data_IF_475725727298
#
_entry.id   IF_475725727298
#
_cell.length_a   1.000
_cell.length_b   1.000
_cell.length_c   1.000
_cell.angle_alpha   90.00
_cell.angle_beta   90.00
_cell.angle_gamma   90.00
#
_symmetry.space_group_name_H-M   'P 1'
#
loop_
_entity.id
_entity.type
_entity.pdbx_description
1 polymer ?
#
# COMPACT_ATOMS: atom_id res chain seq x y z
N UNK A 1 -21.73 -36.36 25.17
CA UNK A 1 -21.91 -35.79 23.82
C UNK A 1 -22.36 -34.92 23.67
N UNK A 2 -21.30 -33.72 23.49
CA UNK A 2 -21.64 -32.04 23.16
C UNK A 2 -21.59 -31.99 22.11
N UNK A 3 -23.09 -31.69 21.02
CA UNK A 3 -22.68 -30.92 20.08
C UNK A 3 -22.23 -29.60 20.43
N UNK A 4 -21.44 -28.79 20.16
CA UNK A 4 -20.89 -27.20 20.24
C UNK A 4 -21.46 -26.66 18.71
N UNK A 5 -22.52 -25.88 18.95
CA UNK A 5 -22.93 -25.10 18.17
C UNK A 5 -21.92 -24.11 16.62
N UNK A 6 -21.92 -24.57 15.60
CA UNK A 6 -21.45 -23.69 14.13
C UNK A 6 -22.71 -22.65 13.46
N UNK A 7 -22.67 -21.79 14.28
CA UNK A 7 -24.42 -20.95 14.30
C UNK A 7 -24.06 -19.73 14.37
N UNK A 8 -22.90 -19.23 13.70
CA UNK A 8 -22.08 -17.68 13.92
C UNK A 8 -21.49 -17.51 12.48
N UNK A 9 -21.50 -17.59 11.52
CA UNK A 9 -21.27 -17.53 9.92
C UNK A 9 -22.06 -17.98 8.77
N UNK A 10 -23.40 -17.46 9.04
CA UNK A 10 -24.55 -17.95 8.31
C UNK A 10 -25.71 -17.31 7.90
N UNK A 11 -25.17 -15.71 8.53
CA UNK A 11 -26.34 -14.66 8.71
C UNK A 11 -25.89 -12.69 7.76
N UNK A 12 -25.82 -13.40 6.70
CA UNK A 12 -25.34 -12.31 5.50
C UNK A 12 -26.01 -12.38 4.21
N UNK A 13 -26.66 -13.57 3.75
CA UNK A 13 -27.13 -13.62 2.16
C UNK A 13 -28.21 -13.28 2.07
N UNK A 14 -29.73 -12.84 2.78
CA UNK A 14 -30.59 -12.71 2.38
C UNK A 14 -30.92 -11.08 2.82
N UNK A 15 -31.03 -10.31 1.20
CA UNK A 15 -31.94 -9.22 1.37
C UNK A 15 -31.29 -8.40 0.10
N UNK A 16 -31.27 -8.83 -1.04
CA UNK A 16 -31.22 -7.72 -2.23
C UNK A 16 -33.13 -8.34 -2.58
N UNK A 17 -33.49 -6.05 -2.79
CA UNK A 17 -34.56 -6.32 -3.24
C UNK A 17 -34.17 -6.39 -5.04
N UNK A 18 -35.42 -7.67 -6.09
CA UNK A 18 -35.61 -7.34 -6.74
C UNK A 18 -35.18 -6.31 -7.42
N UNK A 19 -34.89 -5.51 -8.52
CA UNK A 19 -34.48 -4.60 -9.00
C UNK A 19 -34.31 -4.96 -10.39
N UNK A 20 -35.60 -5.52 -11.06
CA UNK A 20 -35.90 -5.11 -12.80
C UNK A 20 -36.34 -3.82 -13.26
N UNK A 21 -34.72 -3.29 -13.48
CA UNK A 21 -35.15 -1.81 -14.25
C UNK A 21 -34.41 -1.29 -15.19
N UNK A 22 -34.10 -1.57 -16.26
CA UNK A 22 -34.06 -0.68 -17.47
C UNK A 22 -32.09 -0.71 -18.12
N UNK A 23 -31.61 -1.31 -18.89
CA UNK A 23 -30.28 -1.25 -19.43
C UNK A 23 -30.59 0.43 -20.18
N UNK A 24 -30.38 1.26 -19.98
CA UNK A 24 -29.73 2.68 -19.93
C UNK A 24 -28.27 2.41 -20.23
N UNK A 25 -28.09 2.60 -21.71
CA UNK A 25 -26.56 2.63 -22.20
C UNK A 25 -25.77 3.99 -21.83
N UNK A 26 -25.01 3.71 -20.53
CA UNK A 26 -23.99 4.71 -20.11
C UNK A 26 -22.98 4.56 -21.43
N UNK A 27 -22.30 6.25 -21.89
CA UNK A 27 -21.22 6.23 -22.45
C UNK A 27 -20.30 5.59 -22.20
N UNK A 28 -19.58 5.07 -22.87
CA UNK A 28 -18.25 4.75 -22.45
C UNK A 28 -17.10 6.05 -22.22
N UNK A 29 -16.60 6.21 -21.22
CA UNK A 29 -15.59 7.27 -21.21
C UNK A 29 -14.35 6.80 -21.79
N UNK A 30 -14.06 7.10 -22.71
CA UNK A 30 -13.22 7.47 -23.62
C UNK A 30 -11.39 8.17 -22.68
N UNK A 31 -10.70 7.13 -22.48
CA UNK A 31 -9.38 7.36 -22.39
C UNK A 31 -8.87 8.78 -21.75
N UNK A 32 -8.83 9.07 -20.11
CA UNK A 32 -8.27 10.11 -19.48
C UNK A 32 -6.44 9.79 -18.76
N UNK A 33 -5.84 8.60 -19.15
CA UNK A 33 -4.66 8.45 -19.59
C UNK A 33 -3.35 9.49 -19.95
N UNK A 34 -4.24 10.15 -20.91
CA UNK A 34 -2.75 11.16 -21.23
C UNK A 34 -2.55 12.42 -20.93
N UNK A 35 -3.32 12.69 -19.72
CA UNK A 35 -2.93 13.99 -18.95
C UNK A 35 -1.47 13.82 -17.51
N UNK A 36 -1.09 12.41 -17.30
CA UNK A 36 -0.27 12.35 -16.48
C UNK A 36 1.17 12.51 -16.66
N UNK A 37 1.03 11.93 -18.23
CA UNK A 37 2.30 11.57 -18.79
C UNK A 37 2.89 13.22 -19.44
N UNK A 38 1.50 13.95 -19.60
CA UNK A 38 1.88 15.33 -19.94
C UNK A 38 2.71 16.28 -18.94
N UNK A 39 2.52 15.71 -17.76
CA UNK A 39 3.02 16.48 -16.61
C UNK A 39 4.65 16.20 -16.55
N UNK A 40 4.72 14.66 -16.62
CA UNK A 40 6.88 14.32 -16.52
C UNK A 40 7.35 14.84 -18.13
N UNK A 41 6.20 14.82 -19.10
CA UNK A 41 7.32 14.72 -20.52
C UNK A 41 7.46 16.47 -20.65
N UNK A 42 7.06 17.62 -19.98
CA UNK A 42 7.06 18.82 -20.24
C UNK A 42 8.38 19.41 -19.85
N UNK A 43 9.26 18.59 -18.84
CA UNK A 43 10.14 19.35 -18.30
C UNK A 43 11.09 19.71 -18.73
N UNK A 44 11.75 19.17 -20.74
CA UNK A 44 12.72 18.82 -21.29
C UNK A 44 12.89 20.67 -22.15
N UNK A 45 12.27 21.70 -21.71
CA UNK A 45 12.36 23.08 -22.59
C UNK A 45 12.04 23.94 -22.05
N UNK A 46 12.37 24.58 -20.44
CA UNK A 46 12.77 25.28 -19.72
C UNK A 46 14.01 26.08 -19.24
N UNK A 47 14.79 27.02 -20.61
CA UNK A 47 15.88 27.50 -20.35
C UNK A 47 15.33 28.14 -18.95
N UNK A 48 16.32 27.66 -17.84
CA UNK A 48 16.27 28.29 -16.58
C UNK A 48 17.12 29.18 -16.66
N UNK A 49 17.14 30.40 -16.19
CA UNK A 49 18.64 31.20 -15.85
C UNK A 49 19.28 30.26 -15.23
N UNK A 50 20.37 29.90 -14.87
CA UNK A 50 21.45 29.34 -13.75
C UNK A 50 21.59 29.86 -12.72
N UNK A 51 21.16 29.63 -11.85
CA UNK A 51 21.90 30.04 -10.44
C UNK A 51 23.26 29.81 -9.99
N UNK A 52 24.18 30.65 -9.91
CA UNK A 52 25.58 30.91 -9.83
C UNK A 52 26.34 29.38 -9.19
N UNK A 53 27.29 29.16 -10.09
CA UNK A 53 28.09 28.27 -10.11
C UNK A 53 28.62 27.51 -8.90
N UNK A 54 29.32 26.39 -9.35
CA UNK A 54 29.84 25.55 -8.37
C UNK A 54 30.78 26.32 -7.28
N UNK A 55 30.68 26.39 -5.98
CA UNK A 55 31.89 27.01 -5.13
C UNK A 55 32.70 25.86 -5.21
N UNK A 56 33.77 25.47 -5.87
CA UNK A 56 35.10 24.48 -5.51
C UNK A 56 35.43 25.13 -4.02
N UNK A 57 35.03 24.11 -3.49
CA UNK A 57 35.00 23.76 -2.00
C UNK A 57 36.49 22.60 -1.60
N UNK A 58 37.91 23.14 -2.29
CA UNK A 58 38.69 22.38 -1.77
C UNK A 58 39.19 22.77 -0.48
N UNK A 59 38.31 21.68 0.44
CA UNK A 59 38.64 21.57 1.61
C UNK A 59 39.93 21.33 2.28
N UNK A 60 40.86 22.15 2.64
CA UNK A 60 41.62 21.58 3.33
C UNK A 60 41.59 20.86 4.68
N UNK A 61 42.18 20.15 5.01
CA UNK A 61 41.82 19.00 6.31
C UNK A 61 42.40 19.93 7.52
N UNK A 62 41.18 21.03 7.81
CA UNK A 62 41.24 21.52 8.93
C UNK A 62 40.05 21.02 9.87
N UNK A 63 40.33 20.35 10.99
CA UNK A 63 39.69 19.40 12.07
C UNK A 63 39.00 20.94 12.92
N UNK A 64 37.56 21.24 12.24
CA UNK A 64 36.97 21.73 12.93
C UNK A 64 35.61 21.36 12.55
N UNK A 65 35.13 20.73 13.61
CA UNK A 65 33.90 20.32 14.10
C UNK A 65 32.67 20.91 13.44
N UNK A 66 32.93 21.75 12.45
CA UNK A 66 31.25 22.56 12.26
C UNK A 66 30.44 21.33 12.00
N UNK A 67 29.48 20.94 12.63
CA UNK A 67 28.43 19.98 12.60
C UNK A 67 27.31 20.72 11.35
N UNK A 68 27.16 19.94 10.11
CA UNK A 68 25.99 20.27 9.18
C UNK A 68 25.05 20.50 9.40
N UNK A 69 24.61 21.80 9.83
CA UNK A 69 23.76 22.48 10.33
C UNK A 69 22.08 20.74 9.75
N UNK A 70 21.52 20.27 8.75
CA UNK A 70 20.80 19.45 8.17
C UNK A 70 20.73 18.62 9.47
N UNK A 71 21.65 18.09 9.76
CA UNK A 71 22.26 17.15 10.92
C UNK A 71 21.53 16.90 12.17
N UNK A 72 21.80 18.71 12.69
CA UNK A 72 21.22 19.19 13.69
C UNK A 72 19.18 19.18 13.48
N UNK A 73 19.21 19.07 12.24
CA UNK A 73 17.75 19.64 11.96
C UNK A 73 16.63 17.74 11.84
N UNK A 74 17.80 16.84 11.29
CA UNK A 74 17.08 15.78 11.78
C UNK A 74 17.37 15.12 12.86
N UNK A 75 17.82 15.26 13.42
CA UNK A 75 17.86 15.00 15.19
C UNK A 75 16.86 14.98 15.75
N UNK A 76 16.00 16.89 15.35
CA UNK A 76 15.08 17.57 15.64
C UNK A 76 14.00 16.60 15.29
N UNK A 77 14.02 16.49 14.13
CA UNK A 77 13.01 16.04 13.32
C UNK A 77 12.59 14.62 14.31
N UNK A 78 13.51 13.60 14.42
CA UNK A 78 13.93 12.02 14.65
C UNK A 78 13.21 12.21 16.35
N UNK A 79 13.74 13.64 17.20
CA UNK A 79 12.98 13.70 18.55
C UNK A 79 11.56 14.43 18.46
N UNK A 80 10.97 14.72 17.56
CA UNK A 80 9.89 15.06 17.52
C UNK A 80 8.96 13.71 17.48
N UNK A 81 9.40 12.64 16.22
CA UNK A 81 8.52 11.64 16.06
C UNK A 81 8.90 10.79 17.56
N UNK A 82 9.40 10.72 17.83
CA UNK A 82 10.25 9.71 19.13
C UNK A 82 9.02 9.68 20.57
N UNK A 83 8.94 11.35 20.78
CA UNK A 83 8.31 11.94 21.40
C UNK A 83 6.93 11.62 21.71
N UNK A 84 6.18 11.43 20.12
CA UNK A 84 5.04 10.90 19.92
C UNK A 84 4.72 9.91 19.78
N UNK A 85 5.33 9.00 19.58
CA UNK A 85 5.25 7.70 19.48
C UNK A 85 4.76 6.94 20.39
N UNK A 86 5.34 7.13 21.64
CA UNK A 86 5.34 6.85 23.25
C UNK A 86 3.78 7.21 23.36
N UNK A 87 3.61 8.27 22.85
CA UNK A 87 1.80 9.04 23.31
C UNK A 87 0.75 8.32 22.14
N UNK A 88 1.42 8.05 21.32
CA UNK A 88 0.29 7.08 20.10
C UNK A 88 0.83 5.73 20.98
N UNK A 89 1.67 4.93 20.76
CA UNK A 89 1.57 3.86 21.56
C UNK A 89 1.03 3.60 23.04
N UNK A 90 1.21 4.69 23.42
CA UNK A 90 0.32 4.49 25.11
C UNK A 90 -1.13 4.54 24.99
N UNK A 91 -1.72 5.17 23.96
CA UNK A 91 -3.24 5.03 24.10
C UNK A 91 -4.14 3.60 23.41
N UNK A 92 -3.11 2.83 22.99
CA UNK A 92 -3.42 1.40 22.13
C UNK A 92 -3.43 0.00 23.46
N UNK A 93 -2.52 0.46 24.52
CA UNK A 93 -2.40 -0.75 25.65
C UNK A 93 -3.62 -0.67 26.39
N UNK A 94 -4.54 0.06 26.30
CA UNK A 94 -5.80 -0.25 26.77
C UNK A 94 -6.64 -1.58 26.30
N UNK A 95 -6.34 -3.08 26.20
CA UNK A 95 -7.16 -4.01 26.07
C UNK A 95 -6.32 -4.97 24.93
N UNK A 96 -5.10 -6.03 24.85
CA UNK A 96 -5.22 -7.12 24.67
C UNK A 96 -3.86 -7.22 23.39
N UNK A 97 -2.80 -7.78 23.57
CA UNK A 97 -2.21 -8.58 22.36
C UNK A 97 -2.49 -8.40 20.83
N UNK A 98 -2.18 -7.52 20.23
CA UNK A 98 -1.96 -7.06 19.01
C UNK A 98 -0.34 -6.83 18.41
N UNK A 99 0.11 -8.54 18.09
CA UNK A 99 0.26 -8.68 16.73
C UNK A 99 -0.56 -8.05 15.86
N UNK A 100 0.10 -7.23 14.89
CA UNK A 100 -0.39 -6.61 13.69
C UNK A 100 -1.11 -7.50 13.25
N UNK A 101 -2.49 -7.18 13.56
CA UNK A 101 -3.53 -8.50 12.76
C UNK A 101 -3.46 -7.38 11.79
N UNK A 102 -4.32 -8.07 10.61
CA UNK A 102 -4.72 -6.35 9.40
C UNK A 102 -5.78 -5.64 10.10
N UNK A 103 -5.80 -4.84 9.96
CA UNK A 103 -6.16 -3.48 11.29
C UNK A 103 -7.76 -3.87 10.05
N UNK A 104 -8.68 -4.27 10.70
CA UNK A 104 -10.21 -4.79 10.51
C UNK A 104 -10.84 -3.36 10.00
N UNK A 105 -11.17 -3.71 8.52
CA UNK A 105 -11.55 -3.33 7.74
C UNK A 105 -12.54 -2.30 7.34
N UNK A 106 -13.69 -2.10 8.56
CA UNK A 106 -15.01 -1.80 9.38
C UNK A 106 -14.39 -0.65 9.98
N UNK A 107 -13.13 -0.42 10.24
CA UNK A 107 -12.82 1.15 10.74
C UNK A 107 -12.92 2.14 10.35
N UNK A 108 -13.78 3.13 9.64
CA UNK A 108 -13.36 4.24 9.37
C UNK A 108 -12.55 5.14 10.12
N UNK A 109 -11.30 5.56 8.93
CA UNK A 109 -10.19 6.42 9.42
C UNK A 109 -10.58 7.55 10.50
N UNK A 110 -9.62 7.54 11.03
CA UNK A 110 -10.02 8.48 12.55
C UNK A 110 -9.75 9.82 12.19
N UNK A 111 -10.05 11.18 12.05
CA UNK A 111 -9.88 12.19 11.54
C UNK A 111 -9.44 12.96 12.99
N UNK A 112 -8.22 12.89 12.77
CA UNK A 112 -7.56 13.87 13.70
C UNK A 112 -7.53 15.22 13.91
N UNK A 113 -8.17 15.46 15.25
CA UNK A 113 -8.01 17.14 15.47
C UNK A 113 -6.76 17.70 15.29
N UNK A 114 -5.92 17.03 16.08
CA UNK A 114 -4.48 17.30 16.09
C UNK A 114 -3.50 16.61 15.72
N UNK A 115 -2.16 17.25 15.89
CA UNK A 115 -1.06 16.62 15.33
C UNK A 115 -0.38 15.57 16.24
N UNK A 116 -1.04 14.60 16.63
CA UNK A 116 -0.86 13.18 18.17
C UNK A 116 0.27 12.68 17.31
N UNK A 117 1.19 12.32 16.00
CA UNK A 117 1.70 11.65 15.66
C UNK A 117 3.49 12.19 15.04
N UNK A 118 3.02 13.85 15.14
CA UNK A 118 3.96 14.64 14.93
C UNK A 118 4.55 14.77 13.34
N UNK A 119 3.56 14.04 12.37
CA UNK A 119 3.72 14.21 10.88
C UNK A 119 3.77 15.36 10.65
N UNK A 120 2.78 16.45 10.87
CA UNK A 120 2.80 17.72 10.32
C UNK A 120 3.69 19.01 10.73
N UNK A 121 4.09 18.44 12.43
CA UNK A 121 4.92 18.86 12.90
C UNK A 121 6.45 19.01 11.57
N UNK A 122 7.10 17.94 11.59
CA UNK A 122 8.29 17.65 10.73
C UNK A 122 8.11 18.02 9.05
N UNK A 123 6.72 17.87 8.64
CA UNK A 123 6.66 18.99 7.80
C UNK A 123 6.68 19.97 7.78
N UNK A 124 6.29 21.16 8.15
CA UNK A 124 6.87 22.73 8.78
C UNK A 124 8.29 22.79 8.71
N UNK A 125 8.47 21.48 9.77
CA UNK A 125 10.41 21.74 10.05
C UNK A 125 10.92 21.39 8.25
N UNK A 126 10.36 20.69 7.77
CA UNK A 126 10.74 20.46 6.29
C UNK A 126 10.83 21.66 5.10
N UNK A 127 9.37 22.20 5.55
CA UNK A 127 9.22 23.36 4.38
C UNK A 127 10.06 24.69 5.11
N UNK A 128 10.31 24.76 6.77
CA UNK A 128 11.30 25.52 6.92
C UNK A 128 12.52 25.20 6.39
N UNK A 129 13.39 24.07 6.53
CA UNK A 129 14.95 24.11 5.88
C UNK A 129 14.75 23.84 4.75
N UNK A 130 13.70 23.67 3.31
CA UNK A 130 13.95 24.35 2.05
C UNK A 130 13.92 25.73 1.62
N UNK A 131 13.35 26.27 2.59
CA UNK A 131 13.38 27.84 2.97
C UNK A 131 14.47 28.72 3.08
N UNK A 132 15.26 28.30 4.35
CA UNK A 132 16.60 28.16 4.40
C UNK A 132 17.62 27.43 3.46
N UNK A 133 17.27 26.78 2.41
CA UNK A 133 18.01 25.89 1.34
C UNK A 133 19.06 24.75 2.20
N UNK A 134 18.53 24.49 3.06
CA UNK A 134 19.19 23.49 4.01
C UNK A 134 18.48 21.90 3.50
N UNK A 135 17.31 21.77 2.71
CA UNK A 135 17.06 20.74 2.60
C UNK A 135 17.39 19.69 1.64
N UNK A 136 17.91 18.83 2.33
CA UNK A 136 18.31 17.44 1.28
C UNK A 136 17.17 16.23 0.90
N UNK A 137 17.72 15.26 0.39
CA UNK A 137 16.78 14.06 0.39
C UNK A 137 16.41 13.08 1.44
N UNK A 138 17.64 13.26 2.40
CA UNK A 138 17.16 12.51 3.76
C UNK A 138 16.41 13.28 4.49
N UNK A 139 16.31 14.89 4.37
CA UNK A 139 15.14 15.31 5.09
C UNK A 139 13.68 15.32 4.69
N UNK A 140 13.29 14.51 3.28
CA UNK A 140 12.50 13.89 2.73
C UNK A 140 12.09 13.24 2.98
N UNK A 141 13.38 12.26 3.10
CA UNK A 141 12.83 10.17 3.61
C UNK A 141 12.42 10.67 4.90
N UNK A 142 12.64 11.45 6.11
CA UNK A 142 12.14 11.78 7.45
C UNK A 142 10.64 12.04 7.28
N UNK A 143 10.48 12.74 6.50
CA UNK A 143 8.73 13.40 6.37
C UNK A 143 8.11 12.23 5.79
N UNK A 144 8.47 11.34 4.68
CA UNK A 144 7.72 10.49 3.79
C UNK A 144 7.50 9.01 5.14
N UNK A 145 8.62 8.96 5.92
CA UNK A 145 8.53 7.92 6.66
C UNK A 145 7.34 8.46 7.65
N UNK A 146 7.81 9.29 8.43
CA UNK A 146 6.23 9.88 9.04
C UNK A 146 4.94 9.81 8.53
N UNK A 147 4.74 10.18 7.35
CA UNK A 147 3.61 10.23 6.51
C UNK A 147 3.03 8.64 6.44
N UNK A 148 4.10 7.93 6.28
CA UNK A 148 3.63 6.02 6.15
C UNK A 148 3.21 5.81 7.32
N UNK A 149 3.76 6.43 8.68
CA UNK A 149 3.25 5.74 9.52
C UNK A 149 2.17 5.99 10.13
N UNK A 150 1.38 7.50 10.15
CA UNK A 150 0.70 7.79 9.72
C UNK A 150 -0.73 7.29 9.17
N UNK A 151 -0.50 6.88 7.92
CA UNK A 151 -0.71 5.80 7.05
C UNK A 151 -2.23 6.56 6.90
N UNK A 152 -3.54 5.53 6.89
CA UNK A 152 -4.96 6.04 6.31
C UNK A 152 -5.15 7.01 7.26
N UNK A 153 -4.93 7.26 8.19
CA UNK A 153 -5.49 8.85 9.10
C UNK A 153 -5.72 9.69 8.48
N UNK A 154 -6.79 10.49 8.50
CA UNK A 154 -7.40 11.64 7.56
C UNK A 154 -7.27 12.64 8.82
N UNK A 155 -6.95 14.27 8.56
CA UNK A 155 -6.69 14.89 9.55
C UNK A 155 -7.26 16.45 8.55
N UNK A 156 -7.74 17.81 9.18
CA UNK A 156 -8.45 18.71 8.78
C UNK A 156 -7.14 19.68 8.76
N UNK A 157 -6.51 19.74 7.76
CA UNK A 157 -5.58 20.96 7.41
C UNK A 157 -6.11 22.87 7.79
N UNK A 158 -5.74 23.44 7.16
CA UNK A 158 -5.99 25.14 8.23
C UNK A 158 -7.02 25.34 7.10
N UNK A 159 -7.32 24.91 5.64
CA UNK A 159 -8.49 25.38 5.12
C UNK A 159 -9.29 24.80 4.99
N UNK A 160 -9.42 23.80 6.47
CA UNK A 160 -10.93 22.96 6.42
C UNK A 160 -10.76 21.52 5.57
N UNK A 161 -9.89 21.36 4.86
CA UNK A 161 -9.97 20.32 3.71
C UNK A 161 -9.71 18.96 4.42
N UNK A 162 -10.48 18.15 4.10
CA UNK A 162 -10.03 16.72 4.54
C UNK A 162 -8.58 16.03 3.80
N UNK A 163 -7.11 15.73 4.26
CA UNK A 163 -5.82 15.44 3.65
C UNK A 163 -6.13 14.01 4.31
N UNK A 164 -5.03 13.28 3.54
CA UNK A 164 -4.53 11.90 4.17
C UNK A 164 -3.00 12.08 3.09
N UNK A 165 -2.36 11.19 4.23
CA UNK A 165 -0.66 11.29 4.33
C UNK A 165 -0.07 11.24 2.40
N UNK A 166 -0.76 10.07 1.64
CA UNK A 166 -0.43 10.01 0.45
C UNK A 166 -0.98 11.17 -0.72
N UNK A 167 -1.36 12.55 0.13
CA UNK A 167 -1.95 13.83 -0.72
C UNK A 167 -0.60 14.26 -0.57
N UNK A 168 -0.04 14.18 0.69
CA UNK A 168 1.10 15.45 1.18
C UNK A 168 2.25 14.75 0.10
N UNK A 169 2.59 13.22 0.68
CA UNK A 169 3.42 12.51 -0.41
C UNK A 169 3.47 13.24 -1.94
N UNK A 170 2.31 12.76 -2.37
CA UNK A 170 2.55 13.52 -3.74
C UNK A 170 3.05 14.93 -4.19
N UNK A 171 2.90 15.93 -3.99
CA UNK A 171 3.59 17.16 -3.49
C UNK A 171 4.91 16.86 -2.93
N UNK A 172 5.52 16.43 -2.19
CA UNK A 172 6.75 16.51 -1.79
C UNK A 172 7.74 15.98 -2.77
N UNK A 173 7.06 14.37 -3.39
CA UNK A 173 7.53 13.50 -4.58
C UNK A 173 7.73 14.72 -5.80
N UNK A 174 6.92 15.37 -6.15
CA UNK A 174 6.87 16.13 -7.16
C UNK A 174 8.16 17.41 -6.73
N UNK A 175 8.17 17.98 -6.12
CA UNK A 175 9.08 19.10 -5.60
C UNK A 175 10.53 18.30 -5.09
N UNK A 176 10.68 17.25 -5.08
CA UNK A 176 12.01 16.57 -4.61
C UNK A 176 12.49 15.90 -6.02
N UNK A 177 11.58 16.01 -6.91
CA UNK A 177 12.52 15.03 -8.39
C UNK A 177 12.50 16.72 -9.11
N UNK A 178 11.81 17.58 -9.04
CA UNK A 178 12.15 18.86 -9.50
C UNK A 178 13.63 19.62 -9.09
N UNK A 179 13.84 19.10 -7.77
CA UNK A 179 15.31 20.04 -6.78
C UNK A 179 16.42 19.24 -7.41
N UNK A 180 16.11 17.70 -7.65
CA UNK A 180 17.17 16.69 -8.05
C UNK A 180 17.24 16.55 -9.20
N UNK A 181 17.05 17.21 -9.98
CA UNK A 181 16.37 16.94 -11.75
C UNK A 181 16.35 15.20 -12.02
N UNK A 182 15.59 14.83 -11.12
CA UNK A 182 15.20 13.33 -11.40
C UNK A 182 16.19 12.06 -10.82
N UNK A 183 17.19 12.55 -10.06
CA UNK A 183 18.19 11.99 -9.43
C UNK A 183 17.72 11.53 -7.70
N UNK A 184 16.58 10.97 -7.95
CA UNK A 184 15.85 10.14 -6.57
C UNK A 184 16.11 8.90 -6.29
N UNK A 185 17.03 8.64 -5.20
CA UNK A 185 16.90 7.17 -4.82
C UNK A 185 15.88 6.25 -4.53
N UNK A 186 16.00 5.04 -5.33
CA UNK A 186 14.93 4.22 -4.73
C UNK A 186 13.96 3.94 -3.72
N UNK A 187 15.17 4.11 -2.18
CA UNK A 187 14.42 4.41 -1.03
C UNK A 187 13.23 5.39 -0.96
N UNK A 188 13.70 6.26 -1.27
CA UNK A 188 12.76 7.94 -1.29
C UNK A 188 11.44 7.47 -2.12
N UNK A 189 11.74 6.93 -3.43
CA UNK A 189 10.45 6.16 -3.83
C UNK A 189 9.51 5.31 -3.58
N UNK A 190 10.13 4.27 -2.78
CA UNK A 190 9.82 3.15 -2.08
C UNK A 190 8.98 4.25 -1.26
N UNK A 191 9.30 4.68 -0.36
CA UNK A 191 8.60 5.49 0.73
C UNK A 191 7.71 6.47 0.25
N UNK A 192 7.18 6.44 -0.83
CA UNK A 192 6.37 7.11 -1.54
C UNK A 192 5.36 6.39 -2.01
N UNK A 193 5.66 5.24 -2.83
CA UNK A 193 5.04 3.62 -2.83
C UNK A 193 4.18 3.57 -1.77
N UNK A 194 4.53 3.12 -0.76
CA UNK A 194 4.31 2.62 0.63
C UNK A 194 3.12 3.27 1.01
N UNK A 195 3.58 5.10 1.47
CA UNK A 195 2.29 5.71 1.27
C UNK A 195 1.36 5.08 0.56
N UNK A 196 1.03 5.00 -0.60
CA UNK A 196 0.20 5.45 -1.50
C UNK A 196 -0.37 3.89 -1.23
N UNK A 197 0.59 3.29 -1.06
CA UNK A 197 -0.17 1.33 -1.26
C UNK A 197 -1.21 1.86 0.82
N UNK A 198 -0.37 2.74 1.56
CA UNK A 198 -1.30 2.42 2.76
C UNK A 198 -2.69 3.37 2.61
N UNK A 199 -2.43 4.72 1.58
CA UNK A 199 -3.89 5.60 1.47
C UNK A 199 -4.66 4.54 0.49
N UNK A 200 -4.73 3.99 -0.47
CA UNK A 200 -5.21 3.58 -1.40
C UNK A 200 -6.50 2.69 -0.24
N UNK A 201 -7.90 3.15 -0.41
CA UNK A 201 -8.78 2.45 0.15
C UNK A 201 -9.80 3.17 -0.71
N UNK A 202 -11.11 2.01 -0.94
CA UNK A 202 -12.00 2.04 -1.67
C UNK A 202 -13.10 2.97 -1.42
N UNK A 203 -12.92 4.29 -0.40
CA UNK A 203 -13.59 5.38 0.16
C UNK A 203 -12.86 6.81 -0.55
N UNK A 204 -13.63 7.01 -1.31
CA UNK A 204 -13.12 8.63 -2.56
C UNK A 204 -12.72 7.87 -3.41
N UNK A 205 -12.58 9.36 -4.68
CA UNK A 205 -12.27 10.02 -5.47
C UNK A 205 -10.56 9.83 -5.79
N UNK A 206 -9.74 9.57 -4.81
CA UNK A 206 -8.47 9.26 -4.96
C UNK A 206 -7.72 8.56 -5.37
N UNK A 207 -6.72 8.61 -6.62
CA UNK A 207 -6.28 7.58 -7.65
C UNK A 207 -5.04 7.28 -7.00
N UNK A 208 -4.70 6.70 -6.10
CA UNK A 208 -3.66 6.49 -5.51
C UNK A 208 -3.02 4.97 -6.28
N UNK A 209 -3.76 4.00 -6.44
CA UNK A 209 -2.90 2.61 -7.57
C UNK A 209 -2.61 3.50 -8.75
N UNK A 210 -2.76 4.51 -9.29
CA UNK A 210 -2.41 4.84 -10.91
C UNK A 210 -1.46 5.89 -10.60
N UNK A 211 -1.42 7.02 -9.41
CA UNK A 211 0.20 7.04 -8.64
C UNK A 211 1.20 6.52 -8.59
N UNK A 212 1.27 5.68 -7.70
CA UNK A 212 1.87 4.58 -7.08
C UNK A 212 2.57 4.02 -8.65
N UNK A 213 1.32 3.46 -9.67
CA UNK A 213 2.20 3.25 -10.84
C UNK A 213 2.32 4.34 -11.99
N UNK A 214 2.33 5.61 -11.59
CA UNK A 214 2.97 6.47 -12.50
C UNK A 214 4.58 6.84 -11.95
N UNK A 215 4.41 6.78 -10.59
CA UNK A 215 5.86 6.65 -10.24
C UNK A 215 6.72 5.75 -10.47
N UNK A 216 6.07 4.52 -10.81
CA UNK A 216 7.16 3.12 -10.95
C UNK A 216 7.41 3.29 -12.05
N UNK A 217 6.74 3.89 -12.74
CA UNK A 217 7.04 4.13 -14.70
C UNK A 217 8.14 4.75 -14.89
N UNK A 218 8.18 6.36 -13.72
CA UNK A 218 8.35 7.39 -13.62
C UNK A 218 10.42 6.46 -13.47
N UNK A 219 10.28 5.98 -12.36
CA UNK A 219 11.34 5.16 -12.09
C UNK A 219 12.38 4.74 -13.18
N UNK A 220 11.42 3.88 -13.63
CA UNK A 220 11.83 3.02 -15.01
C UNK A 220 12.61 4.17 -16.10
N UNK A 221 11.73 5.18 -16.66
CA UNK A 221 12.06 5.92 -17.24
C UNK A 221 13.24 6.82 -16.79
N UNK A 222 13.60 7.16 -16.10
CA UNK A 222 15.17 7.75 -15.09
C UNK A 222 16.16 6.60 -15.20
N UNK A 223 15.93 5.36 -15.37
CA UNK A 223 16.88 4.35 -15.05
C UNK A 223 16.89 4.27 -13.22
N UNK A 224 15.95 4.17 -12.28
CA UNK A 224 16.03 4.02 -11.38
C UNK A 224 15.61 2.87 -11.29
N UNK A 225 16.00 1.64 -10.70
CA UNK A 225 15.67 0.40 -11.12
C UNK A 225 15.15 -0.05 -9.86
N UNK A 226 13.57 -0.55 -10.24
CA UNK A 226 12.42 -0.57 -9.53
C UNK A 226 12.85 -1.82 -8.56
N UNK A 227 12.68 -1.90 -7.18
CA UNK A 227 13.19 -2.93 -6.43
C UNK A 227 11.80 -4.17 -6.25
N UNK A 228 12.11 -5.36 -5.58
CA UNK A 228 10.93 -6.20 -5.33
C UNK A 228 9.89 -5.70 -4.44
N UNK A 229 10.49 -4.55 -3.51
CA UNK A 229 9.83 -3.95 -2.43
C UNK A 229 8.85 -3.04 -3.32
N UNK A 230 8.94 -2.17 -4.56
CA UNK A 230 8.70 -1.23 -5.04
C UNK A 230 6.98 -1.85 -6.21
N UNK A 231 7.50 -2.82 -6.57
CA UNK A 231 6.17 -3.67 -6.87
C UNK A 231 5.28 -3.91 -6.00
N UNK A 232 6.23 -4.30 -5.06
CA UNK A 232 4.59 -5.06 -4.24
C UNK A 232 4.32 -3.77 -3.62
N UNK A 233 4.37 -2.62 -3.06
CA UNK A 233 3.98 -1.49 -2.97
C UNK A 233 2.57 -1.02 -3.88
N UNK A 234 3.12 -1.16 -5.35
CA UNK A 234 2.35 -1.13 -6.34
C UNK A 234 1.21 -2.50 -6.21
N UNK A 235 1.59 -3.63 -6.41
CA UNK A 235 0.56 -4.45 -5.80
C UNK A 235 -0.41 -4.58 -4.83
N UNK A 236 0.38 -3.54 -3.78
CA UNK A 236 -1.42 -3.81 -2.79
C UNK A 236 -1.74 -2.24 -3.15
N UNK A 237 -1.51 -1.38 -3.84
CA UNK A 237 -2.04 -0.23 -4.00
C UNK A 237 -3.22 -0.29 -4.59
N UNK A 238 -3.51 -1.13 -5.90
CA UNK A 238 -4.23 -1.98 -7.00
C UNK A 238 -4.90 -2.86 -6.14
N UNK A 239 -4.60 -3.34 -5.38
CA UNK A 239 -5.38 -4.68 -4.56
C UNK A 239 -6.39 -4.17 -3.77
N UNK A 240 -6.23 -2.64 -2.95
CA UNK A 240 -6.84 -1.72 -2.26
C UNK A 240 -7.94 -0.82 -2.80
N UNK A 241 -6.99 -0.35 -4.05
CA UNK A 241 -8.33 0.45 -4.74
C UNK A 241 -9.72 0.32 -5.57
N UNK A 242 -10.87 -0.32 -4.62
CA UNK A 242 -11.46 -0.97 -5.49
C UNK A 242 -12.82 0.05 -5.10
N UNK A 243 -12.87 1.40 -5.12
CA UNK A 243 -13.69 2.31 -5.15
C UNK A 243 -14.31 2.90 -6.10
N UNK A 244 -13.80 2.87 -7.68
CA UNK A 244 -13.75 3.39 -8.56
C UNK A 244 -13.75 2.67 -9.71
N UNK A 245 -12.97 1.84 -10.19
CA UNK A 245 -12.26 1.15 -11.44
C UNK A 245 -12.87 0.07 -11.66
N UNK A 246 -14.23 0.17 -12.15
CA UNK A 246 -14.69 -0.80 -13.18
C UNK A 246 -14.76 -2.37 -12.55
N UNK A 247 -15.78 -3.42 -13.90
CA UNK A 247 -15.26 -4.94 -13.35
C UNK A 247 -13.81 -5.06 -14.00
N UNK A 248 -13.13 -5.17 -12.85
CA UNK A 248 -11.61 -6.02 -12.36
C UNK A 248 -10.40 -5.06 -13.19
N UNK A 249 -10.36 -4.20 -13.55
CA UNK A 249 -9.19 -3.28 -14.15
C UNK A 249 -7.88 -3.37 -12.79
N UNK A 250 -8.44 -2.85 -11.52
CA UNK A 250 -7.49 -3.10 -10.40
C UNK A 250 -6.77 -4.26 -10.28
N UNK A 251 -7.85 -5.45 -10.19
CA UNK A 251 -7.32 -7.02 -10.43
C UNK A 251 -6.50 -7.47 -11.51
N UNK A 252 -6.72 -6.89 -12.79
CA UNK A 252 -5.48 -7.30 -13.65
C UNK A 252 -4.72 -5.99 -13.54
N UNK A 253 -4.58 -4.64 -13.18
CA UNK A 253 -3.49 -4.13 -12.54
C UNK A 253 -2.15 -4.80 -11.82
N UNK A 254 -2.94 -4.96 -10.86
CA UNK A 254 -2.52 -5.69 -9.83
C UNK A 254 -1.59 -7.39 -10.03
N UNK A 255 -2.65 -8.04 -10.80
CA UNK A 255 -1.70 -8.85 -11.46
C UNK A 255 -1.28 -9.03 -12.47
N UNK A 256 -0.83 -8.31 -13.21
CA UNK A 256 0.19 -7.17 -14.55
C UNK A 256 1.41 -6.89 -13.49
N UNK A 257 1.68 -6.27 -11.90
CA UNK A 257 2.73 -6.24 -11.47
C UNK A 257 2.96 -6.63 -10.40
N UNK A 258 2.30 -8.28 -10.23
CA UNK A 258 2.32 -9.61 -9.44
C UNK A 258 3.32 -9.98 -10.69
N UNK A 259 3.09 -10.56 -11.65
CA UNK A 259 3.97 -11.23 -12.62
C UNK A 259 5.51 -10.48 -12.92
N UNK A 260 5.68 -9.17 -12.49
CA UNK A 260 6.89 -8.42 -12.57
C UNK A 260 7.77 -8.85 -11.15
N UNK A 261 6.97 -9.06 -10.05
CA UNK A 261 7.48 -9.11 -8.61
C UNK A 261 7.93 -10.36 -8.61
N UNK A 262 7.27 -11.43 -9.40
CA UNK A 262 7.90 -12.99 -9.40
C UNK A 262 8.74 -13.16 -9.99
N UNK A 263 8.93 -12.41 -10.75
CA UNK A 263 10.40 -12.01 -11.41
C UNK A 263 11.77 -11.87 -11.26
N UNK A 264 11.44 -10.94 -10.52
CA UNK A 264 12.73 -10.15 -9.87
C UNK A 264 12.66 -10.86 -8.47
N UNK A 265 11.62 -11.27 -7.39
CA UNK A 265 11.81 -11.77 -5.80
C UNK A 265 11.95 -13.12 -5.92
N UNK A 266 13.11 -13.91 -5.77
CA UNK A 266 13.77 -14.93 -5.36
C UNK A 266 13.28 -15.52 -3.97
N UNK A 267 12.35 -14.89 -2.92
CA UNK A 267 11.90 -15.55 -1.85
C UNK A 267 10.15 -15.70 -2.03
N UNK A 268 10.38 -16.48 -1.37
CA UNK A 268 8.89 -17.45 -1.66
C UNK A 268 7.97 -16.66 -0.67
N UNK A 269 8.09 -16.20 -0.14
CA UNK A 269 7.39 -15.47 1.21
C UNK A 269 6.70 -14.18 0.55
N UNK A 270 7.48 -13.40 -0.30
CA UNK A 270 7.14 -12.23 -0.87
C UNK A 270 6.38 -12.12 -1.89
N UNK A 271 6.70 -13.83 -2.59
CA UNK A 271 5.81 -14.13 -3.70
C UNK A 271 4.35 -14.51 -2.96
N UNK A 272 4.02 -14.91 -1.81
CA UNK A 272 3.18 -15.77 -1.04
C UNK A 272 2.04 -14.41 -0.75
N UNK A 273 2.68 -13.21 -0.14
CA UNK A 273 2.30 -11.91 0.08
C UNK A 273 1.51 -11.45 -1.04
N UNK A 274 2.46 -11.46 -2.59
CA UNK A 274 1.86 -10.80 -3.63
C UNK A 274 1.15 -11.30 -4.00
N UNK A 275 0.77 -12.82 -3.98
CA UNK A 275 -0.42 -13.36 -4.24
C UNK A 275 -1.71 -13.21 -3.92
N UNK A 276 -1.38 -12.90 -1.94
CA UNK A 276 -2.42 -12.86 -1.14
C UNK A 276 -3.48 -11.76 -1.33
N UNK A 277 -2.40 -10.42 -2.00
CA UNK A 277 -3.08 -9.32 -2.46
C UNK A 277 -3.51 -8.84 -3.66
N UNK A 278 -3.65 -9.89 -4.88
CA UNK A 278 -3.46 -10.15 -5.89
C UNK A 278 -4.82 -11.32 -5.67
N UNK A 279 -5.41 -11.89 -4.75
CA UNK A 279 -6.30 -12.83 -4.75
C UNK A 279 -7.51 -11.72 -4.41
N UNK A 280 -6.81 -10.99 -3.18
CA UNK A 280 -7.89 -10.01 -2.36
C UNK A 280 -8.90 -9.05 -3.83
N UNK A 281 -7.53 -8.75 -4.63
CA UNK A 281 -8.22 -7.62 -5.68
C UNK A 281 -9.25 -8.38 -6.23
N UNK A 282 -9.25 -10.02 -7.07
CA UNK A 282 -10.15 -10.51 -7.75
C UNK A 282 -11.22 -11.26 -6.74
N UNK A 283 -11.29 -11.22 -5.26
CA UNK A 283 -12.49 -11.30 -4.41
C UNK A 283 -13.52 -10.48 -4.57
N UNK A 284 -13.11 -8.71 -5.29
CA UNK A 284 -13.80 -7.89 -4.93
C UNK A 284 -13.85 -7.37 -6.11
N UNK A 285 -13.26 -8.32 -7.71
CA UNK A 285 -13.69 -7.74 -9.01
C UNK A 285 -15.65 -8.48 -9.08
N UNK A 286 -15.98 -7.79 -10.33
CA UNK A 286 -17.30 -7.99 -10.44
C UNK A 286 -17.07 -8.72 -12.01
N UNK A 287 -16.27 -9.04 -12.81
CA UNK A 287 -15.80 -9.81 -14.23
C UNK A 287 -16.48 -10.94 -13.55
N UNK A 288 -16.82 -11.56 -14.69
CA UNK A 288 -16.90 -12.78 -14.73
C UNK A 288 -16.31 -13.80 -14.23
N UNK A 289 -15.08 -13.51 -15.33
CA UNK A 289 -13.66 -14.53 -15.03
C UNK A 289 -13.02 -14.17 -13.26
N UNK A 290 -13.40 -13.44 -12.41
CA UNK A 290 -12.44 -13.05 -11.43
C UNK A 290 -12.45 -13.85 -10.57
N UNK A 291 -13.32 -14.82 -10.49
CA UNK A 291 -13.55 -16.61 -9.64
C UNK A 291 -12.74 -17.71 -10.16
N UNK A 292 -12.72 -17.45 -11.40
CA UNK A 292 -11.69 -18.33 -12.02
C UNK A 292 -9.55 -18.30 -11.82
N UNK A 293 -9.41 -16.82 -11.87
CA UNK A 293 -8.59 -16.24 -11.69
C UNK A 293 -7.98 -16.30 -10.07
N UNK A 294 -9.22 -16.20 -9.14
CA UNK A 294 -9.13 -16.38 -7.97
C UNK A 294 -8.39 -17.83 -7.25
N UNK A 295 -8.97 -18.98 -8.24
CA UNK A 295 -9.28 -20.27 -8.19
C UNK A 295 -7.27 -20.39 -8.38
N UNK A 296 -6.85 -20.32 -9.68
CA UNK A 296 -5.68 -20.17 -9.73
C UNK A 296 -4.61 -19.45 -9.16
N UNK A 297 -4.80 -18.65 -8.33
CA UNK A 297 -3.95 -17.89 -7.53
C UNK A 297 -3.87 -18.64 -6.52
N UNK A 298 -5.46 -19.02 -5.83
CA UNK A 298 -4.81 -20.06 -4.42
C UNK A 298 -4.14 -21.33 -4.87
N UNK A 299 -4.74 -21.94 -6.06
CA UNK A 299 -3.76 -23.41 -6.25
C UNK A 299 -2.09 -22.96 -6.22
N UNK A 300 -1.36 -22.08 -7.18
CA UNK A 300 -0.38 -21.25 -7.11
C UNK A 300 0.67 -20.94 -5.34
N UNK A 301 -0.55 -20.28 -4.40
CA UNK A 301 -0.18 -20.25 -3.38
C UNK A 301 -0.14 -21.82 -2.60
N UNK A 302 -1.22 -23.11 -2.69
CA UNK A 302 -0.55 -24.11 -2.27
C UNK A 302 0.54 -25.05 -2.98
N UNK A 303 0.74 -24.78 -4.68
CA UNK A 303 2.12 -25.23 -4.61
C UNK A 303 2.86 -24.42 -4.08
N UNK A 304 3.57 -23.74 -3.86
CA UNK A 304 4.82 -23.04 -3.37
C UNK A 304 4.88 -23.46 -2.00
N UNK A 305 3.49 -23.38 -1.34
CA UNK A 305 3.65 -23.77 0.13
C UNK A 305 4.24 -25.47 0.42
N UNK A 306 3.69 -26.17 -0.64
CA UNK A 306 4.05 -27.60 -0.92
C UNK A 306 5.29 -27.40 -1.36
N UNK A 307 6.09 -27.03 -2.02
CA UNK A 307 7.24 -27.09 -2.47
C UNK A 307 8.05 -26.49 -1.38
N UNK A 308 8.38 -25.58 -0.75
CA UNK A 308 8.69 -25.34 -0.03
C UNK A 308 8.59 -25.37 1.34
N UNK A 309 8.55 -26.64 2.25
CA UNK A 309 7.90 -26.93 3.26
C UNK A 309 9.34 -26.26 4.63
N UNK A 310 10.35 -25.72 4.47
CA UNK A 310 10.79 -25.02 5.73
C UNK A 310 10.26 -23.31 5.35
N UNK A 311 8.89 -23.23 4.38
CA UNK A 311 8.24 -21.46 4.64
C UNK A 311 7.46 -21.77 6.45
N UNK A 312 8.19 -20.93 6.87
CA UNK A 312 6.97 -20.65 8.21
C UNK A 312 5.70 -19.56 8.30
N UNK A 313 5.37 -18.80 7.11
CA UNK A 313 4.28 -18.65 6.69
C UNK A 313 3.22 -19.75 6.54
N UNK A 314 1.84 -18.95 7.11
CA UNK A 314 0.15 -19.51 7.13
C UNK A 314 -0.24 -19.49 5.92
N UNK A 315 0.37 -18.68 5.14
CA UNK A 315 -0.68 -18.90 3.53
C UNK A 315 -0.49 -20.21 2.80
N UNK A 316 -1.09 -20.41 1.93
CA UNK A 316 -2.88 -20.07 2.13
C UNK A 316 -3.78 -19.92 3.51
N UNK A 317 -3.93 -18.23 4.23
CA UNK A 317 -4.40 -19.03 5.30
C UNK A 317 -6.11 -18.76 5.53
N UNK A 318 -7.00 -18.99 6.08
CA UNK A 318 -8.32 -18.67 6.75
C UNK A 318 -9.05 -17.13 5.48
N UNK A 319 -7.94 -16.50 4.81
CA UNK A 319 -8.25 -14.93 4.20
C UNK A 319 -8.32 -15.43 3.18
N UNK A 320 -7.23 -15.95 2.89
CA UNK A 320 -7.15 -16.31 1.14
C UNK A 320 -8.15 -17.75 0.43
N UNK A 321 -8.25 -18.10 1.69
CA UNK A 321 -9.86 -19.33 1.21
C UNK A 321 -11.15 -18.79 1.07
N UNK A 322 -11.46 -17.28 2.23
CA UNK A 322 -12.57 -16.47 2.25
C UNK A 322 -12.56 -15.70 0.88
N UNK A 323 -11.67 -15.23 0.35
CA UNK A 323 -11.55 -14.24 -0.53
C UNK A 323 -11.95 -14.85 -2.00
N UNK A 324 -11.32 -16.21 -2.17
CA UNK A 324 -11.60 -17.04 -3.03
C UNK A 324 -12.92 -18.06 -3.31
N UNK A 325 -13.30 -18.05 -2.01
CA UNK A 325 -14.53 -18.71 -1.97
C UNK A 325 -15.63 -17.25 -2.17
N UNK A 326 -14.85 -16.14 -1.26
CA UNK A 326 -15.96 -14.99 -2.05
C UNK A 326 -15.95 -14.57 -3.35
N UNK A 327 -14.95 -14.62 -4.48
CA UNK A 327 -15.23 -14.67 -5.88
C UNK A 327 -16.24 -15.58 -6.07
N UNK A 328 -16.17 -17.03 -5.96
CA UNK A 328 -16.75 -17.96 -6.80
C UNK A 328 -18.35 -17.93 -5.92
N UNK A 329 -18.67 -17.52 -5.05
CA UNK A 329 -19.99 -17.33 -4.39
C UNK A 329 -20.91 -15.94 -5.33
N UNK A 330 -19.82 -14.96 -5.59
CA UNK A 330 -20.53 -13.54 -6.83
C UNK A 330 -20.60 -13.77 -8.12
N UNK A 331 -19.38 -14.72 -8.80
CA UNK A 331 -19.99 -15.17 -10.13
C UNK A 331 -20.99 -16.95 -10.17
N UNK A 332 -21.69 -16.96 -8.98
CA UNK A 332 -23.06 -17.47 -8.54
C UNK A 332 -22.53 -19.00 -8.94
N UNK A 333 -21.17 -19.61 -8.67
CA UNK A 333 -20.63 -20.90 -8.55
C UNK A 333 -20.78 -21.81 -7.14
N UNK A 334 -21.95 -21.88 -6.35
CA UNK A 334 -22.13 -22.39 -5.03
C UNK A 334 -21.83 -23.65 -4.85
N UNK A 335 -21.76 -24.34 -6.12
CA UNK A 335 -20.80 -25.95 -5.90
C UNK A 335 -19.51 -25.78 -5.25
N UNK A 336 -18.57 -25.07 -6.49
CA UNK A 336 -17.44 -24.43 -6.44
C UNK A 336 -16.52 -23.67 -4.84
N UNK A 337 -17.54 -22.73 -4.25
CA UNK A 337 -17.81 -22.25 -2.84
C UNK A 337 -17.46 -23.32 -2.08
N UNK A 338 -18.74 -23.77 -1.75
CA UNK A 338 -19.13 -25.23 -1.04
C UNK A 338 -17.77 -26.33 -1.07
N UNK A 339 -17.14 -26.64 -2.47
CA UNK A 339 -15.58 -27.34 -2.45
C UNK A 339 -14.92 -26.69 -1.48
N UNK A 340 -14.69 -25.75 -2.04
CA UNK A 340 -13.20 -24.85 -1.06
C UNK A 340 -13.77 -24.50 0.09
N UNK A 341 -14.73 -24.65 0.50
CA UNK A 341 -15.29 -24.75 2.25
C UNK A 341 -14.63 -25.71 2.81
N UNK A 342 -14.87 -26.85 2.34
CA UNK A 342 -14.88 -28.08 2.69
C UNK A 342 -13.37 -28.45 2.75
N UNK A 343 -12.89 -27.98 1.70
CA UNK A 343 -11.15 -28.18 1.70
C UNK A 343 -10.39 -27.34 2.71
N UNK A 344 -11.19 -26.25 2.84
CA UNK A 344 -10.35 -25.25 4.36
C UNK A 344 -10.52 -25.48 5.29
N UNK A 345 -12.24 -26.84 5.74
CA UNK A 345 -12.40 -27.39 7.18
C UNK A 345 -11.42 -28.13 7.32
N UNK A 346 -10.99 -29.63 6.29
CA UNK A 346 -10.20 -30.65 6.17
C UNK A 346 -8.84 -30.07 6.85
N UNK A 347 -8.14 -28.96 5.79
CA UNK A 347 -6.81 -28.37 5.88
C UNK A 347 -6.62 -28.00 8.01
N UNK A 348 -8.20 -27.55 7.90
CA UNK A 348 -7.59 -26.72 9.06
C UNK A 348 -7.83 -27.58 10.56
N UNK A 349 -8.75 -28.82 10.38
CA UNK A 349 -8.35 -30.28 11.04
C UNK A 349 -7.26 -30.64 10.67
N UNK A 350 -6.50 -30.83 10.04
CA UNK A 350 -5.01 -31.78 9.90
C UNK A 350 -4.42 -30.98 10.56
N UNK A 351 -4.21 -29.76 10.46
CA UNK A 351 -3.16 -28.79 11.22
C UNK A 351 -3.25 -28.84 12.68
N UNK A 352 -4.16 -28.87 13.59
CA UNK A 352 -4.73 -29.18 14.78
C UNK A 352 -4.20 -30.45 15.46
N UNK A 353 -4.56 -31.55 14.25
CA UNK A 353 -4.03 -32.93 15.10
C UNK A 353 -3.13 -33.43 14.84
N UNK A 354 -2.14 -31.94 13.99
CA UNK A 354 0.08 -32.50 13.98
C UNK A 354 0.51 -31.69 15.42
N UNK A 355 -0.32 -30.57 15.81
CA UNK A 355 0.02 -29.69 16.81
C UNK A 355 -0.17 -30.64 18.47
N UNK A 356 -1.09 -31.53 18.37
CA UNK A 356 -1.56 -32.12 19.18
C UNK A 356 -0.54 -33.59 19.57
N UNK A 357 -0.02 -33.75 18.88
CA UNK A 357 1.34 -34.74 18.74
C UNK A 357 2.35 -34.10 19.26
N UNK A 358 3.06 -33.16 18.54
CA UNK A 358 4.08 -32.92 19.66
C UNK A 358 4.13 -32.35 21.09
N UNK A 359 2.86 -32.63 21.68
CA UNK A 359 3.51 -31.92 23.23
C UNK A 359 3.48 -32.92 24.33
N UNK A 360 3.48 -34.60 23.57
CA UNK A 360 3.74 -35.87 24.35
C UNK A 360 4.92 -36.25 24.14
#
# INVERSE_FOLDING_TARGET
MKQKSISSILLWVALLPDSAGGFGSCPVPTTHSSQIHAAFSRSNKLTVASPAGPLDASVSDGVDGSVNPATKFHKDMERVLESRKSAFDGSSNASGTSTLSPMDRRNRPVILSEDIDGANRVTSMLRHMVNIGVANEETYQIVLEALCRRGRLRWIDGDSSVVCAADVVDGLIDELWERQNGAISTLTCNLALKAYAACSTPRGDRRYAEKAQSLLYAMENEGINPSTESFGHVVNAWAWQQGNLGDGECARMAESNLKRLLEDSPDAETKLQGYDWVLEAWSKSQEDEAAAHADLILTEMKLIKKTNKSLTSTLPNSQSYTNAILAWTKSNSTAKAHKLLYEYIDNFENVNSSAEGVSR
#
